data_IF_898531560440
#
_entry.id   IF_898531560440
#
_cell.length_a   1.000
_cell.length_b   1.000
_cell.length_c   1.000
_cell.angle_alpha   90.00
_cell.angle_beta   90.00
_cell.angle_gamma   90.00
#
_symmetry.space_group_name_H-M   'P 1'
#
loop_
_entity.id
_entity.type
_entity.pdbx_description
1 polymer ?
#
# COMPACT_ATOMS: atom_id res chain seq x y z
N UNK A 1 -2.51 -27.18 53.76
CA UNK A 1 -3.39 -27.73 52.67
C UNK A 1 -4.31 -26.12 51.66
N UNK A 2 -4.72 -25.36 52.61
CA UNK A 2 -5.35 -24.11 52.18
C UNK A 2 -4.14 -23.51 51.06
N UNK A 3 -2.99 -23.52 51.44
CA UNK A 3 -1.94 -22.61 50.95
C UNK A 3 -1.38 -23.12 49.15
N UNK A 4 -2.17 -24.37 48.88
CA UNK A 4 -1.83 -25.70 47.87
C UNK A 4 -3.07 -25.25 46.91
N UNK A 5 -3.89 -25.24 47.07
CA UNK A 5 -5.19 -24.09 46.23
C UNK A 5 -4.94 -22.78 45.62
N UNK A 6 -4.73 -22.21 46.92
CA UNK A 6 -4.81 -20.74 46.54
C UNK A 6 -3.43 -20.43 45.38
N UNK A 7 -2.64 -21.03 45.18
CA UNK A 7 -0.78 -21.03 44.61
C UNK A 7 -1.49 -21.51 43.35
N UNK A 8 -2.11 -22.48 42.89
CA UNK A 8 -2.77 -23.13 41.80
C UNK A 8 -4.14 -22.91 41.43
N UNK A 9 -4.73 -22.28 39.94
CA UNK A 9 -6.24 -22.09 39.79
C UNK A 9 -6.62 -23.27 40.51
N UNK A 10 -7.41 -22.63 41.55
CA UNK A 10 -8.45 -22.86 42.62
C UNK A 10 -9.50 -23.46 41.92
N UNK A 11 -9.65 -24.22 41.11
CA UNK A 11 -10.79 -24.37 39.88
C UNK A 11 -10.24 -25.27 38.71
N UNK A 12 -8.79 -25.63 39.05
CA UNK A 12 -8.61 -26.87 38.05
C UNK A 12 -8.88 -28.39 38.24
N UNK A 13 -9.13 -28.81 37.59
CA UNK A 13 -9.47 -30.31 38.33
C UNK A 13 -8.04 -30.96 39.00
N UNK A 14 -6.47 -30.68 38.18
CA UNK A 14 -5.59 -31.08 38.62
C UNK A 14 -5.19 -30.68 39.92
N UNK A 15 -5.51 -29.64 40.50
CA UNK A 15 -5.87 -28.86 41.79
C UNK A 15 -6.51 -29.94 43.00
N UNK A 16 -7.87 -29.79 42.09
CA UNK A 16 -8.69 -30.78 43.55
C UNK A 16 -8.33 -32.01 43.34
N UNK A 17 -7.94 -32.79 42.05
CA UNK A 17 -7.07 -34.34 42.68
C UNK A 17 -5.78 -34.12 43.51
N UNK A 18 -5.27 -33.30 43.33
CA UNK A 18 -4.01 -33.16 44.38
C UNK A 18 -4.54 -32.82 45.65
N UNK A 19 -5.25 -32.06 45.82
CA UNK A 19 -5.98 -31.34 47.63
C UNK A 19 -6.08 -33.19 48.26
N UNK A 20 -7.94 -33.61 46.85
CA UNK A 20 -7.80 -34.90 47.55
C UNK A 20 -7.36 -35.96 47.80
N UNK A 21 -6.28 -36.03 47.08
CA UNK A 21 -5.03 -37.10 47.40
C UNK A 21 -4.31 -36.91 48.19
N UNK A 22 -4.13 -35.41 48.89
CA UNK A 22 -3.17 -35.11 50.00
C UNK A 22 -4.29 -35.09 51.46
N UNK A 23 -5.82 -35.12 51.26
CA UNK A 23 -6.14 -35.42 52.28
C UNK A 23 -6.38 -37.27 52.84
N UNK A 24 -6.16 -38.00 51.51
CA UNK A 24 -5.96 -39.51 52.01
C UNK A 24 -4.91 -39.43 52.86
N UNK A 25 -3.42 -39.06 52.46
CA UNK A 25 -2.48 -39.21 53.30
C UNK A 25 -2.35 -38.83 54.79
N UNK A 26 -3.01 -38.00 55.12
CA UNK A 26 -3.11 -37.58 56.58
C UNK A 26 -3.42 -38.68 57.63
N UNK A 27 -3.11 -39.11 58.92
CA UNK A 27 -3.80 -40.16 59.67
C UNK A 27 -4.87 -39.36 60.41
N UNK A 28 -5.02 -38.24 60.57
CA UNK A 28 -6.48 -37.56 61.37
C UNK A 28 -7.24 -37.78 60.90
N UNK A 29 -8.49 -38.49 61.53
CA UNK A 29 -9.83 -38.41 61.00
C UNK A 29 -10.51 -37.15 61.11
N UNK A 30 -10.67 -35.91 61.86
CA UNK A 30 -11.14 -34.79 62.14
C UNK A 30 -10.36 -33.88 61.02
N UNK A 31 -9.46 -33.76 60.63
CA UNK A 31 -9.26 -33.19 59.55
C UNK A 31 -8.89 -33.78 58.31
N UNK A 32 -9.39 -35.39 58.01
CA UNK A 32 -9.94 -35.64 56.68
C UNK A 32 -11.79 -35.18 56.25
N UNK A 33 -12.44 -35.18 57.44
CA UNK A 33 -13.97 -35.05 57.57
C UNK A 33 -13.97 -33.43 57.19
N UNK A 34 -13.22 -32.70 57.98
CA UNK A 34 -13.21 -31.40 57.01
C UNK A 34 -12.90 -31.00 56.10
N UNK A 35 -11.68 -31.69 55.62
CA UNK A 35 -11.50 -31.74 54.01
C UNK A 35 -12.39 -32.33 52.95
N UNK A 36 -12.94 -33.36 53.17
CA UNK A 36 -13.95 -33.84 52.81
C UNK A 36 -15.23 -33.18 52.55
N UNK A 37 -15.44 -32.73 53.57
CA UNK A 37 -16.94 -31.62 53.42
C UNK A 37 -16.49 -30.24 53.16
N UNK A 38 -15.09 -29.79 52.79
CA UNK A 38 -14.81 -28.79 52.01
C UNK A 38 -15.13 -28.92 50.63
N UNK A 39 -14.43 -30.16 50.33
CA UNK A 39 -14.50 -30.83 48.49
C UNK A 39 -15.89 -30.82 48.54
N UNK A 40 -16.32 -31.90 48.79
CA UNK A 40 -18.00 -31.65 48.64
C UNK A 40 -19.19 -30.47 48.41
N UNK A 41 -18.73 -29.57 49.18
CA UNK A 41 -19.50 -27.87 49.10
C UNK A 41 -18.50 -27.41 47.98
N UNK A 42 -17.65 -27.55 47.56
CA UNK A 42 -16.86 -26.96 47.05
C UNK A 42 -17.56 -27.78 45.39
N UNK A 43 -17.52 -29.11 45.43
CA UNK A 43 -18.45 -29.84 43.83
C UNK A 43 -19.72 -29.30 43.85
N UNK A 44 -20.23 -29.09 44.84
CA UNK A 44 -21.65 -29.10 44.60
C UNK A 44 -21.70 -27.79 44.34
N UNK A 45 -21.18 -26.61 44.96
CA UNK A 45 -21.08 -25.33 44.18
C UNK A 45 -21.20 -25.55 42.53
N UNK A 46 -19.92 -26.15 42.43
CA UNK A 46 -19.47 -25.88 41.03
C UNK A 46 -20.59 -26.63 40.09
N UNK A 47 -21.20 -27.63 40.72
CA UNK A 47 -22.52 -28.29 40.23
C UNK A 47 -23.82 -27.04 40.30
N UNK A 48 -23.72 -26.51 40.96
CA UNK A 48 -25.21 -25.35 40.70
C UNK A 48 -24.52 -23.72 39.93
N UNK A 49 -23.04 -23.90 39.65
CA UNK A 49 -22.70 -23.06 38.84
C UNK A 49 -22.82 -23.21 37.55
N UNK A 50 -22.31 -25.08 36.89
CA UNK A 50 -22.72 -25.18 35.79
C UNK A 50 -23.85 -25.35 35.24
N UNK A 51 -25.03 -25.76 36.13
CA UNK A 51 -26.32 -25.86 36.13
C UNK A 51 -26.94 -24.25 35.32
N UNK A 52 -26.46 -23.23 36.18
CA UNK A 52 -26.81 -22.26 35.86
C UNK A 52 -26.16 -21.72 34.36
N UNK A 53 -25.00 -22.17 34.08
CA UNK A 53 -24.41 -21.72 33.02
C UNK A 53 -25.28 -22.83 31.87
N UNK A 54 -25.45 -23.65 31.89
CA UNK A 54 -26.28 -24.20 30.83
C UNK A 54 -27.93 -23.93 30.98
N UNK A 55 -28.62 -23.76 31.83
CA UNK A 55 -30.22 -22.65 31.92
C UNK A 55 -29.47 -21.26 31.33
N UNK A 56 -28.48 -20.83 31.34
CA UNK A 56 -28.22 -19.10 30.58
C UNK A 56 -28.18 -19.54 28.97
N UNK A 57 -27.33 -20.76 28.80
CA UNK A 57 -27.35 -21.15 27.39
C UNK A 57 -28.28 -21.49 26.53
N UNK A 58 -29.54 -22.60 27.49
CA UNK A 58 -30.34 -22.65 27.05
C UNK A 58 -31.11 -21.19 26.66
N UNK A 59 -31.11 -20.57 27.58
CA UNK A 59 -31.93 -18.81 27.21
C UNK A 59 -31.56 -18.33 26.12
N UNK A 60 -30.20 -18.36 25.99
CA UNK A 60 -29.43 -17.47 25.01
C UNK A 60 -29.91 -18.07 23.71
N UNK A 61 -29.62 -19.58 24.02
CA UNK A 61 -30.22 -20.41 22.63
C UNK A 61 -31.34 -19.60 21.92
N UNK A 62 -32.64 -20.14 22.63
CA UNK A 62 -34.13 -19.57 22.05
C UNK A 62 -34.11 -18.57 22.17
N UNK A 63 -33.19 -17.43 22.65
CA UNK A 63 -33.34 -15.69 22.19
C UNK A 63 -33.24 -15.98 20.75
N UNK A 64 -31.62 -16.70 20.47
CA UNK A 64 -31.09 -16.53 19.17
C UNK A 64 -32.05 -17.19 17.98
N UNK A 65 -32.31 -18.28 18.41
CA UNK A 65 -33.47 -18.76 17.77
C UNK A 65 -35.17 -18.08 17.11
N UNK A 66 -35.08 -16.96 18.12
CA UNK A 66 -36.54 -16.62 18.02
C UNK A 66 -35.75 -14.92 17.29
N UNK A 67 -34.93 -14.69 17.44
CA UNK A 67 -34.46 -13.53 16.33
C UNK A 67 -34.29 -14.04 14.79
N UNK A 68 -33.48 -15.59 14.87
CA UNK A 68 -33.44 -15.88 13.62
C UNK A 68 -35.05 -16.50 12.55
N UNK A 69 -36.12 -16.80 13.31
CA UNK A 69 -37.50 -16.79 12.80
C UNK A 69 -37.64 -15.40 12.36
N UNK A 70 -37.69 -14.26 13.47
CA UNK A 70 -38.11 -13.29 13.27
C UNK A 70 -37.58 -12.67 12.26
N UNK A 71 -36.34 -12.61 11.80
CA UNK A 71 -35.32 -12.39 10.71
C UNK A 71 -36.09 -13.55 9.37
N UNK A 72 -35.79 -14.61 9.40
CA UNK A 72 -36.75 -15.56 8.63
C UNK A 72 -37.92 -14.84 7.78
N UNK A 73 -38.99 -14.75 8.42
CA UNK A 73 -40.07 -14.21 8.33
C UNK A 73 -40.33 -12.77 7.70
N UNK A 74 -39.43 -11.64 8.11
CA UNK A 74 -38.95 -10.61 7.42
C UNK A 74 -38.60 -11.12 5.81
N UNK A 75 -38.01 -11.69 5.58
CA UNK A 75 -37.05 -11.45 4.28
C UNK A 75 -38.07 -12.52 3.11
N UNK A 76 -38.81 -14.18 3.98
CA UNK A 76 -39.83 -14.16 3.40
C UNK A 76 -40.86 -13.93 2.70
N UNK A 77 -41.11 -12.32 3.75
CA UNK A 77 -42.19 -11.16 3.13
C UNK A 77 -41.80 -10.52 1.88
N UNK A 78 -40.14 -10.36 2.44
CA UNK A 78 -39.49 -9.48 1.11
C UNK A 78 -39.50 -10.24 -0.08
N UNK A 79 -39.41 -11.33 0.13
CA UNK A 79 -39.25 -12.50 -1.22
C UNK A 79 -40.96 -12.16 -1.76
N UNK A 80 -41.52 -12.51 -1.09
CA UNK A 80 -43.05 -12.65 -1.84
C UNK A 80 -43.42 -11.05 -2.16
N UNK A 81 -43.41 -10.02 -1.20
CA UNK A 81 -43.54 -8.95 -2.22
C UNK A 81 -42.63 -8.78 -3.49
N UNK A 82 -41.40 -9.36 -3.79
CA UNK A 82 -40.63 -8.84 -5.01
C UNK A 82 -40.96 -9.34 -6.33
N UNK A 83 -41.65 -11.09 -5.50
CA UNK A 83 -41.90 -11.89 -6.27
C UNK A 83 -43.44 -11.43 -6.93
N UNK A 84 -44.32 -10.97 -6.55
CA UNK A 84 -45.35 -10.25 -6.71
C UNK A 84 -45.07 -8.91 -7.53
N UNK A 85 -43.91 -8.47 -7.33
CA UNK A 85 -43.90 -7.11 -8.56
C UNK A 85 -43.07 -7.23 -9.32
N UNK A 86 -42.66 -8.57 -9.78
CA UNK A 86 -41.94 -9.09 -10.76
C UNK A 86 -43.57 -9.97 -11.49
N UNK A 87 -44.28 -10.45 -10.77
CA UNK A 87 -45.08 -11.55 -11.51
C UNK A 87 -45.87 -9.94 -12.07
N UNK A 88 -46.27 -8.78 -11.33
CA UNK A 88 -47.04 -7.42 -11.21
C UNK A 88 -46.59 -7.20 -13.14
N UNK A 89 -45.32 -7.20 -13.08
CA UNK A 89 -44.34 -6.41 -13.95
C UNK A 89 -44.58 -7.17 -15.29
N UNK A 90 -44.58 -8.48 -15.01
CA UNK A 90 -44.38 -9.68 -16.45
C UNK A 90 -45.42 -9.42 -16.60
N UNK A 91 -46.91 -9.63 -15.80
CA UNK A 91 -47.99 -9.90 -16.19
C UNK A 91 -48.57 -8.42 -17.26
N UNK A 92 -48.34 -7.54 -16.69
CA UNK A 92 -48.50 -5.93 -17.33
C UNK A 92 -47.71 -6.24 -19.20
N UNK A 93 -46.55 -6.68 -19.09
CA UNK A 93 -45.71 -7.11 -20.34
C UNK A 93 -45.89 -7.84 -20.91
N UNK A 94 -47.28 -7.98 -21.48
CA UNK A 94 -47.37 -8.87 -23.16
C UNK A 94 -49.16 -9.22 -22.79
N UNK A 95 -49.44 -8.99 -24.14
CA UNK A 95 -49.24 -8.60 -25.53
C UNK A 95 -50.00 -7.56 -25.85
N UNK A 96 -49.33 -6.10 -26.48
CA UNK A 96 -49.93 -5.64 -27.12
C UNK A 96 -48.76 -4.78 -27.84
N UNK A 97 -48.22 -4.95 -29.41
CA UNK A 97 -47.63 -5.11 -30.09
C UNK A 97 -47.37 -3.61 -30.68
N UNK A 98 -47.34 -2.70 -30.08
CA UNK A 98 -47.77 -1.26 -30.36
C UNK A 98 -47.39 -0.04 -29.53
N UNK A 99 -47.32 -0.50 -28.07
CA UNK A 99 -46.55 0.43 -27.49
C UNK A 99 -44.65 0.41 -27.21
N UNK A 100 -44.47 -0.53 -27.03
CA UNK A 100 -42.63 -0.27 -26.77
C UNK A 100 -41.48 0.12 -27.56
N UNK A 101 -42.61 1.11 -28.67
CA UNK A 101 -41.52 1.77 -29.63
C UNK A 101 -41.38 3.25 -28.88
N UNK A 102 -42.47 3.52 -27.84
CA UNK A 102 -41.80 5.05 -27.29
C UNK A 102 -40.88 4.46 -26.14
N UNK A 103 -40.62 3.89 -25.36
CA UNK A 103 -39.89 3.19 -24.11
C UNK A 103 -38.37 2.85 -24.60
N UNK A 104 -38.77 2.06 -25.73
CA UNK A 104 -37.43 1.61 -26.59
C UNK A 104 -36.71 2.37 -26.40
N UNK A 105 -37.40 4.03 -27.62
CA UNK A 105 -37.27 4.82 -28.03
C UNK A 105 -36.42 5.48 -26.94
N UNK A 106 -36.98 6.11 -26.34
CA UNK A 106 -36.42 6.82 -25.03
C UNK A 106 -35.40 6.20 -24.19
N UNK A 107 -35.17 4.63 -24.29
CA UNK A 107 -33.75 4.65 -23.57
C UNK A 107 -32.64 4.18 -24.61
N UNK A 108 -33.32 4.64 -25.87
CA UNK A 108 -32.44 4.64 -26.78
C UNK A 108 -31.48 6.18 -27.38
N UNK A 109 -32.25 7.19 -26.98
CA UNK A 109 -31.93 8.53 -26.78
C UNK A 109 -31.08 8.86 -25.37
N UNK A 110 -31.62 8.08 -24.08
CA UNK A 110 -30.67 8.48 -23.28
C UNK A 110 -29.75 7.82 -23.13
N UNK A 111 -28.96 6.49 -23.63
CA UNK A 111 -28.21 5.96 -23.89
C UNK A 111 -27.08 6.83 -24.99
N UNK A 112 -27.73 7.20 -26.08
CA UNK A 112 -27.16 8.35 -27.28
C UNK A 112 -26.47 9.46 -26.48
N UNK A 113 -27.76 10.09 -25.48
CA UNK A 113 -27.23 11.76 -25.02
C UNK A 113 -26.01 10.75 -23.56
N UNK A 114 -25.94 9.96 -23.13
CA UNK A 114 -25.32 9.48 -22.19
C UNK A 114 -24.10 9.49 -22.68
N UNK A 115 -23.45 8.49 -23.87
CA UNK A 115 -22.79 8.29 -24.57
C UNK A 115 -22.10 9.88 -25.56
N UNK A 116 -22.94 10.78 -25.52
CA UNK A 116 -22.64 11.95 -26.28
C UNK A 116 -21.73 13.26 -25.19
N UNK A 117 -22.66 13.27 -23.87
CA UNK A 117 -22.25 13.49 -22.31
C UNK A 117 -20.86 12.84 -21.84
N UNK A 118 -20.82 11.51 -22.11
CA UNK A 118 -19.38 10.81 -21.87
C UNK A 118 -18.56 11.35 -23.21
N UNK A 119 -18.08 11.54 -24.34
CA UNK A 119 -17.76 11.77 -25.40
C UNK A 119 -17.20 13.62 -25.01
N UNK A 120 -17.86 14.31 -24.91
CA UNK A 120 -17.57 15.67 -24.44
C UNK A 120 -17.01 15.53 -23.01
N UNK A 121 -16.97 14.68 -21.78
CA UNK A 121 -16.50 14.80 -20.93
C UNK A 121 -14.73 14.36 -20.95
N UNK A 122 -14.47 13.32 -21.82
CA UNK A 122 -13.46 12.77 -22.08
C UNK A 122 -12.47 13.60 -22.76
N UNK A 123 -13.46 14.34 -24.22
CA UNK A 123 -12.38 16.00 -24.70
C UNK A 123 -12.20 16.75 -24.00
N UNK A 124 -12.99 16.84 -22.84
CA UNK A 124 -12.63 18.36 -22.07
C UNK A 124 -11.28 17.82 -21.17
N UNK A 125 -11.26 16.58 -20.62
CA UNK A 125 -10.04 16.00 -20.11
C UNK A 125 -9.24 15.82 -20.77
N UNK A 126 -9.07 16.01 -21.88
CA UNK A 126 -7.87 15.68 -23.13
C UNK A 126 -7.48 16.84 -23.59
N UNK A 127 -8.48 18.01 -23.39
CA UNK A 127 -8.08 19.34 -23.69
C UNK A 127 -7.30 20.15 -22.08
N UNK A 128 -7.32 19.35 -21.56
CA UNK A 128 -7.33 19.96 -20.03
C UNK A 128 -5.64 19.25 -20.16
N UNK A 129 -5.87 17.74 -20.41
CA UNK A 129 -3.95 16.94 -19.99
C UNK A 129 -3.19 18.05 -21.12
N UNK A 130 -3.70 18.23 -22.11
CA UNK A 130 -2.79 19.06 -23.28
C UNK A 130 -2.62 20.31 -22.75
N UNK A 131 -3.59 20.90 -22.20
CA UNK A 131 -3.01 22.39 -21.19
C UNK A 131 -2.02 22.02 -20.30
N UNK A 132 -1.95 21.10 -19.67
CA UNK A 132 -1.40 21.04 -18.24
C UNK A 132 0.25 20.57 -18.65
N UNK A 133 -0.17 19.50 -20.24
CA UNK A 133 1.24 19.49 -20.35
C UNK A 133 1.80 20.56 -21.13
N UNK A 134 1.32 21.38 -22.07
CA UNK A 134 1.87 22.79 -22.46
C UNK A 134 2.15 23.35 -21.44
N UNK A 135 1.84 23.72 -20.65
CA UNK A 135 1.98 24.63 -18.97
C UNK A 135 3.67 23.94 -18.68
N UNK A 136 3.47 22.64 -18.38
CA UNK A 136 4.76 21.68 -17.73
C UNK A 136 5.95 21.88 -19.02
N UNK A 137 5.54 22.02 -20.09
CA UNK A 137 7.01 22.22 -20.88
C UNK A 137 7.17 23.82 -21.09
N UNK A 138 6.43 24.72 -20.65
CA UNK A 138 6.56 25.96 -20.63
C UNK A 138 6.80 26.37 -19.62
N UNK A 139 6.94 25.71 -18.02
CA UNK A 139 7.52 26.04 -16.70
C UNK A 139 9.15 25.42 -16.99
N UNK A 140 9.21 24.00 -17.32
CA UNK A 140 10.21 23.54 -17.85
C UNK A 140 11.34 24.82 -18.50
N UNK A 141 10.94 25.20 -20.02
CA UNK A 141 11.79 26.11 -20.41
C UNK A 141 12.05 27.51 -19.35
N UNK A 142 11.03 27.88 -18.80
CA UNK A 142 11.40 29.06 -17.79
C UNK A 142 12.45 28.75 -17.01
N UNK A 143 12.07 27.45 -16.10
CA UNK A 143 13.41 26.91 -15.01
C UNK A 143 14.50 27.14 -15.79
N UNK A 144 14.99 26.45 -16.72
CA UNK A 144 16.24 26.46 -17.72
C UNK A 144 16.85 27.80 -18.11
N UNK A 145 15.61 29.26 -18.15
CA UNK A 145 16.30 30.14 -18.28
C UNK A 145 16.79 30.72 -17.19
N UNK A 146 15.69 30.64 -16.03
CA UNK A 146 15.82 31.84 -14.58
C UNK A 146 17.22 30.82 -14.11
N UNK A 147 17.53 29.79 -14.34
CA UNK A 147 18.81 29.12 -14.06
C UNK A 147 20.16 29.94 -14.43
N UNK A 148 19.76 29.75 -15.48
CA UNK A 148 20.93 30.65 -16.11
C UNK A 148 21.18 32.11 -15.97
N UNK A 149 20.26 32.96 -15.34
CA UNK A 149 20.16 34.30 -14.86
C UNK A 149 20.90 34.27 -13.57
N UNK A 150 20.10 33.38 -12.80
CA UNK A 150 20.59 33.37 -11.55
C UNK A 150 22.53 33.00 -11.21
N UNK A 151 23.09 32.29 -12.54
CA UNK A 151 24.30 31.95 -12.65
C UNK A 151 24.82 32.84 -13.15
N UNK A 152 24.57 33.87 -13.90
CA UNK A 152 24.75 35.00 -14.87
C UNK A 152 24.98 36.56 -13.58
N UNK A 153 23.85 36.20 -13.28
CA UNK A 153 24.19 37.32 -11.66
C UNK A 153 25.16 36.83 -10.42
N UNK A 154 25.27 36.27 -10.29
CA UNK A 154 25.73 35.40 -9.21
C UNK A 154 27.29 35.43 -9.37
N UNK A 155 28.12 34.99 -10.45
CA UNK A 155 28.71 35.34 -11.62
C UNK A 155 29.60 36.69 -11.68
N UNK A 156 28.10 38.00 -12.28
CA UNK A 156 28.43 39.44 -11.83
C UNK A 156 28.76 39.82 -10.95
N UNK A 157 28.33 38.96 -9.58
CA UNK A 157 28.25 39.97 -7.79
C UNK A 157 30.05 39.45 -7.43
N UNK A 158 30.16 38.11 -7.85
CA UNK A 158 31.58 37.71 -7.31
C UNK A 158 32.44 38.31 -8.00
N UNK A 159 32.72 38.71 -9.22
CA UNK A 159 33.69 39.32 -10.06
C UNK A 159 33.43 40.61 -9.68
N UNK A 160 32.41 41.45 -9.11
CA UNK A 160 32.38 43.02 -8.65
C UNK A 160 32.87 42.94 -7.29
N UNK A 161 32.97 41.43 -6.70
CA UNK A 161 33.46 41.83 -5.00
C UNK A 161 34.56 41.37 -5.05
N UNK A 162 35.55 40.80 -6.02
CA UNK A 162 36.66 40.69 -6.19
C UNK A 162 37.40 42.13 -7.25
N UNK A 163 36.86 42.67 -7.49
CA UNK A 163 37.01 43.86 -8.44
C UNK A 163 37.40 45.03 -7.30
N UNK A 164 36.62 45.17 -6.34
CA UNK A 164 36.69 46.02 -5.26
C UNK A 164 37.46 45.71 -4.22
N UNK A 165 38.08 44.27 -4.12
CA UNK A 165 38.98 43.59 -3.16
C UNK A 165 40.26 43.84 -3.76
N UNK A 166 40.43 43.94 -5.10
CA UNK A 166 41.87 44.45 -5.71
C UNK A 166 42.29 45.87 -5.69
N UNK A 167 40.59 46.76 -5.89
CA UNK A 167 41.09 48.34 -5.38
C UNK A 167 41.56 48.30 -3.62
N UNK A 168 40.95 48.40 -3.14
CA UNK A 168 41.56 47.95 -1.48
C UNK A 168 42.88 47.77 -1.48
N UNK A 169 43.19 46.34 -2.15
CA UNK A 169 44.50 46.02 -1.42
C UNK A 169 45.42 47.07 -2.42
N UNK A 170 44.96 47.25 -4.30
CA UNK A 170 45.58 48.90 -4.31
C UNK A 170 46.27 49.95 -3.53
N UNK A 171 44.57 50.52 -3.21
CA UNK A 171 45.05 51.30 -2.38
C UNK A 171 45.71 51.56 -0.73
N UNK A 172 45.79 50.60 -0.34
CA UNK A 172 46.94 49.83 0.70
C UNK A 172 48.08 49.95 0.20
N UNK A 173 48.27 49.20 -0.72
CA UNK A 173 49.70 48.95 -1.15
C UNK A 173 50.10 50.50 -1.57
N UNK A 174 49.37 51.26 -2.28
CA UNK A 174 50.10 52.66 -2.65
C UNK A 174 50.14 53.63 -1.10
N UNK A 175 49.12 53.26 -0.30
CA UNK A 175 49.34 53.83 1.17
C UNK A 175 50.58 53.53 1.89
N UNK A 176 51.19 52.14 1.58
CA UNK A 176 52.18 51.47 2.48
C UNK A 176 53.74 52.34 1.58
N UNK A 177 53.27 52.14 0.02
CA UNK A 177 54.60 52.99 -0.86
C UNK A 177 54.58 54.39 0.00
N UNK A 178 54.08 55.05 0.20
CA UNK A 178 53.66 56.38 0.72
C UNK A 178 54.66 56.48 2.43
N UNK A 179 53.87 55.59 2.87
CA UNK A 179 55.03 55.62 3.93
C UNK A 179 56.59 55.09 4.05
N UNK A 180 56.51 53.62 3.33
CA UNK A 180 58.41 53.05 3.02
C UNK A 180 58.72 54.86 2.48
N UNK A 181 58.31 55.50 1.44
CA UNK A 181 58.82 57.24 0.84
C UNK A 181 59.02 57.74 1.95
N UNK A 182 58.39 57.87 2.81
CA UNK A 182 58.13 59.23 4.08
C UNK A 182 59.09 58.19 5.40
N UNK A 183 59.36 57.39 5.80
CA UNK A 183 60.46 56.58 6.15
C UNK A 183 61.59 56.98 5.55
N UNK A 184 61.71 56.41 4.36
CA UNK A 184 62.89 56.59 3.80
C UNK A 184 63.42 57.92 3.61
N UNK A 185 62.55 59.13 3.32
CA UNK A 185 63.61 60.33 3.68
C UNK A 185 63.10 60.90 5.07
N UNK A 186 63.27 60.07 6.01
CA UNK A 186 63.54 60.03 7.45
C UNK A 186 64.84 59.57 7.95
N UNK A 187 65.38 58.67 7.29
CA UNK A 187 66.25 57.68 7.20
C UNK A 187 67.26 58.93 6.73
N UNK A 188 67.06 58.93 5.53
CA UNK A 188 68.18 59.97 5.02
C UNK A 188 68.53 61.53 5.63
N UNK A 189 67.35 61.97 6.40
CA UNK A 189 67.44 63.04 7.40
C UNK A 189 68.41 62.89 8.55
N UNK A 190 68.07 61.47 9.00
CA UNK A 190 68.97 61.14 9.76
C UNK A 190 70.60 60.61 9.46
N UNK A 191 70.68 60.20 8.62
CA UNK A 191 71.87 59.68 8.01
C UNK A 191 73.16 60.65 7.42
N UNK A 192 72.06 62.13 7.40
CA UNK A 192 72.64 63.47 6.96
C UNK A 192 73.05 64.05 8.05
N UNK A 193 71.92 63.85 9.74
CA UNK A 193 72.58 64.41 10.79
C UNK A 193 73.98 63.94 11.18
N UNK A 194 73.85 62.46 11.09
CA UNK A 194 74.75 61.41 11.60
C UNK A 194 76.15 62.11 10.60
N UNK A 195 76.15 62.39 9.40
CA UNK A 195 77.29 62.93 8.69
C UNK A 195 77.76 64.25 9.14
N UNK A 196 76.99 64.86 9.52
CA UNK A 196 77.07 66.44 10.31
C UNK A 196 78.32 66.24 11.26
N UNK A 197 76.88 65.24 12.25
CA UNK A 197 77.97 64.86 13.55
C UNK A 197 79.36 64.21 13.65
N UNK A 198 79.06 63.57 12.64
CA UNK A 198 80.62 62.93 12.47
C UNK A 198 81.98 63.43 11.43
N UNK A 199 81.25 64.77 11.24
CA UNK A 199 82.26 66.01 9.91
C UNK A 199 82.57 66.66 11.02
N UNK A 200 81.78 67.28 12.86
CA UNK A 200 82.33 68.09 13.39
C UNK A 200 82.63 67.41 14.74
N UNK A 201 83.29 65.72 14.65
CA UNK A 201 84.15 64.96 15.41
C UNK A 201 85.45 65.09 14.90
N UNK A 202 85.24 64.80 13.31
CA UNK A 202 86.94 64.92 12.47
C UNK A 202 87.62 66.14 12.72
N UNK A 203 87.24 67.10 13.18
CA UNK A 203 87.55 68.26 13.62
C UNK A 203 88.76 68.91 14.85
N UNK A 204 88.37 68.14 15.89
CA UNK A 204 88.52 67.82 17.28
C UNK A 204 89.65 66.86 17.83
N UNK A 205 89.92 65.71 16.93
CA UNK A 205 90.79 64.69 17.09
C UNK A 205 91.96 64.70 15.87
N UNK A 206 92.94 65.61 15.95
CA UNK A 206 94.37 65.56 15.50
C UNK A 206 95.22 65.75 17.13
N UNK A 207 95.49 64.61 17.48
CA UNK A 207 96.59 64.29 18.03
C UNK A 207 97.38 62.98 17.80
N UNK A 208 97.74 62.45 17.13
CA UNK A 208 98.90 61.39 17.37
C UNK A 208 98.57 59.70 16.81
N UNK A 209 99.49 59.44 16.05
CA UNK A 209 100.68 58.16 16.01
C UNK A 209 100.13 56.96 16.08
N UNK A 210 100.15 55.90 15.55
CA UNK A 210 101.50 55.50 14.44
C UNK A 210 101.35 53.52 14.48
N UNK A 211 101.64 53.44 13.81
CA UNK A 211 101.92 52.11 13.50
C UNK A 211 100.86 50.83 13.01
N UNK A 212 100.78 50.61 11.27
CA UNK A 212 101.55 49.28 11.50
C UNK A 212 101.30 48.05 11.95
N UNK A 213 100.98 46.27 11.43
CA UNK A 213 101.14 45.98 10.15
C UNK A 213 100.25 45.16 9.95
N UNK A 214 99.76 44.83 8.51
CA UNK A 214 99.59 43.55 8.01
C UNK A 214 101.07 42.54 8.05
N UNK A 215 100.26 41.23 8.57
CA UNK A 215 100.70 39.98 7.46
C UNK A 215 100.41 38.94 8.38
N UNK A 216 100.55 37.69 7.51
CA UNK A 216 100.68 36.45 7.82
C UNK A 216 99.56 35.69 8.27
N UNK A 217 99.55 34.10 7.12
CA UNK A 217 99.61 33.87 6.14
C UNK A 217 99.06 32.23 6.31
N UNK A 218 98.73 31.89 5.02
CA UNK A 218 98.87 30.72 4.18
C UNK A 218 98.33 29.19 5.65
N UNK A 219 97.16 28.38 5.09
CA UNK A 219 97.72 27.13 4.84
C UNK A 219 96.39 26.40 4.13
N UNK A 220 96.62 26.04 2.91
CA UNK A 220 95.90 25.00 1.93
C UNK A 220 95.75 23.74 2.46
N UNK A 221 94.93 22.98 2.16
CA UNK A 221 94.58 21.92 0.78
C UNK A 221 93.39 21.16 1.02
N UNK A 222 92.78 21.26 -0.35
CA UNK A 222 91.96 19.94 -1.02
C UNK A 222 91.51 18.96 -0.22
N UNK A 223 90.24 18.56 -0.75
CA UNK A 223 89.44 18.11 -1.92
C UNK A 223 88.69 17.36 -1.77
N UNK A 224 87.70 17.50 -3.31
CA UNK A 224 86.86 16.83 -3.78
C UNK A 224 85.42 16.11 -3.42
N UNK A 225 84.48 16.60 -3.24
CA UNK A 225 83.80 16.03 -4.75
C UNK A 225 82.33 16.51 -4.49
N UNK A 226 81.54 17.06 -5.71
CA UNK A 226 80.11 16.78 -6.18
C UNK A 226 79.10 17.98 -5.73
N UNK A 227 78.89 19.10 -6.99
CA UNK A 227 77.83 19.34 -6.95
C UNK A 227 77.13 20.61 -6.13
N UNK A 228 77.28 21.32 -6.29
CA UNK A 228 76.20 23.07 -6.26
C UNK A 228 75.05 22.60 -6.62
N UNK A 229 74.43 22.87 -6.00
CA UNK A 229 73.83 24.80 -5.64
C UNK A 229 72.40 24.39 -5.29
N UNK A 230 72.35 24.94 -4.29
CA UNK A 230 71.62 26.03 -3.23
C UNK A 230 70.29 26.37 -3.61
N UNK A 231 69.48 26.75 -2.10
CA UNK A 231 69.92 27.42 -1.06
C UNK A 231 68.88 27.27 -0.10
N UNK A 232 69.07 26.97 0.98
CA UNK A 232 68.54 27.19 2.26
C UNK A 232 69.18 27.46 3.28
N UNK A 233 68.75 28.80 3.52
CA UNK A 233 69.95 29.67 4.52
C UNK A 233 68.50 30.59 4.40
N UNK A 234 68.48 31.16 6.12
CA UNK A 234 69.33 31.48 7.27
C UNK A 234 67.57 32.21 8.25
N UNK A 235 67.02 31.70 8.94
CA UNK A 235 66.30 32.32 9.59
C UNK A 235 67.00 32.80 10.92
N UNK A 236 68.17 33.24 11.43
CA UNK A 236 68.46 34.30 12.63
C UNK A 236 67.91 33.53 14.05
N UNK A 237 68.66 33.19 14.38
CA UNK A 237 68.62 33.46 16.28
C UNK A 237 67.72 34.80 16.73
N UNK A 238 66.68 34.67 16.29
CA UNK A 238 65.91 35.92 17.26
C UNK A 238 64.86 35.22 18.14
N UNK A 239 64.92 34.30 19.11
CA UNK A 239 64.35 34.03 20.34
C UNK A 239 65.16 33.64 21.38
N UNK A 240 66.42 34.40 22.01
CA UNK A 240 66.43 35.15 23.35
C UNK A 240 65.41 35.80 23.98
N UNK A 241 64.31 34.78 24.14
CA UNK A 241 63.78 35.39 25.40
C UNK A 241 62.98 34.23 26.26
N UNK A 242 63.86 34.02 26.92
CA UNK A 242 64.24 33.12 28.18
C UNK A 242 63.51 33.88 29.14
N UNK A 243 61.47 33.63 29.21
CA UNK A 243 61.06 33.70 29.99
C UNK A 243 60.87 32.61 30.73
N UNK A 244 61.74 32.47 31.99
CA UNK A 244 61.88 31.68 32.79
C UNK A 244 60.50 30.99 33.48
N UNK A 245 59.84 30.19 32.66
CA UNK A 245 58.69 29.78 32.97
C UNK A 245 58.63 29.51 34.63
N UNK A 246 57.81 30.57 35.04
CA UNK A 246 56.99 30.71 36.42
C UNK A 246 56.08 29.81 36.51
N UNK A 247 56.29 28.53 37.51
CA UNK A 247 55.25 27.89 37.70
C UNK A 247 54.15 28.43 38.49
N UNK A 248 53.93 29.22 39.16
CA UNK A 248 53.53 30.41 39.77
C UNK A 248 52.26 30.96 39.61
N UNK A 249 52.60 31.37 37.90
CA UNK A 249 51.84 31.85 37.11
C UNK A 249 50.28 31.72 36.75
N UNK A 250 49.63 30.47 36.84
CA UNK A 250 48.70 29.40 37.01
C UNK A 250 48.35 29.29 38.54
N UNK A 251 47.77 30.74 39.00
CA UNK A 251 47.07 30.64 40.46
C UNK A 251 46.27 29.40 40.12
N UNK A 252 46.61 28.38 41.66
CA UNK A 252 45.41 27.35 41.97
C UNK A 252 44.31 27.15 41.63
N UNK A 253 43.20 28.72 41.94
CA UNK A 253 41.92 29.06 41.09
C UNK A 253 41.62 28.54 39.65
N UNK A 254 42.48 29.10 38.85
CA UNK A 254 42.73 28.71 37.48
C UNK A 254 42.96 26.85 37.09
N UNK A 255 43.53 26.28 37.86
CA UNK A 255 43.71 24.73 37.81
C UNK A 255 42.45 23.89 38.49
N UNK A 256 41.54 24.84 38.97
CA UNK A 256 40.53 24.27 39.80
C UNK A 256 39.07 24.70 38.83
N UNK A 257 39.06 25.81 38.16
CA UNK A 257 38.44 25.89 37.48
C UNK A 257 38.40 25.30 36.47
N UNK A 258 39.38 24.78 35.73
CA UNK A 258 39.79 23.99 34.58
C UNK A 258 39.30 22.26 34.63
N UNK A 259 39.44 21.76 36.37
CA UNK A 259 39.36 20.54 36.68
C UNK A 259 37.97 20.47 37.12
N UNK A 260 36.78 21.46 37.12
CA UNK A 260 35.30 21.61 37.35
C UNK A 260 34.98 21.57 35.57
N UNK A 261 35.52 22.66 35.12
CA UNK A 261 35.01 22.32 33.46
C UNK A 261 35.05 21.23 33.13
N UNK A 262 36.43 20.83 33.60
CA UNK A 262 36.70 19.09 32.75
C UNK A 262 35.93 18.10 33.39
N UNK A 263 35.11 18.84 34.81
CA UNK A 263 33.87 17.70 35.23
C UNK A 263 32.76 17.76 34.63
N UNK A 264 31.98 19.23 34.56
CA UNK A 264 31.23 19.69 33.74
C UNK A 264 30.82 18.80 32.18
N UNK A 265 32.18 19.10 31.60
CA UNK A 265 32.30 18.61 30.28
C UNK A 265 32.23 17.06 30.10
N UNK A 266 32.65 16.41 31.09
CA UNK A 266 32.57 14.86 31.20
C UNK A 266 31.51 14.41 31.22
N UNK A 267 30.36 15.10 32.28
CA UNK A 267 28.57 14.94 32.37
C UNK A 267 28.32 15.02 31.14
N UNK A 268 28.29 16.22 30.56
CA UNK A 268 27.72 16.81 29.27
C UNK A 268 28.05 15.71 28.28
N UNK A 269 29.08 15.36 27.83
CA UNK A 269 29.65 14.21 26.92
C UNK A 269 28.72 12.97 27.25
N UNK A 270 28.63 12.62 28.76
CA UNK A 270 28.00 11.31 29.05
C UNK A 270 26.43 11.79 28.87
N UNK A 271 26.00 12.53 28.94
CA UNK A 271 24.10 13.49 28.71
C UNK A 271 23.90 13.30 27.35
N UNK A 272 25.11 13.65 26.69
CA UNK A 272 24.84 13.70 25.04
C UNK A 272 24.76 12.19 24.32
N UNK A 273 25.42 11.35 25.16
CA UNK A 273 26.17 9.93 24.91
C UNK A 273 24.92 9.23 25.37
N UNK A 274 24.28 9.25 26.43
CA UNK A 274 23.24 8.79 26.54
C UNK A 274 21.43 9.10 25.58
N UNK A 275 21.95 10.36 25.51
CA UNK A 275 20.32 10.91 24.05
C UNK A 275 20.46 10.43 23.11
N UNK A 276 21.57 10.48 22.35
CA UNK A 276 21.74 9.91 20.85
C UNK A 276 21.44 8.57 21.19
N UNK A 277 21.97 7.16 22.02
CA UNK A 277 21.25 6.40 22.65
C UNK A 277 20.18 6.05 22.40
N UNK A 278 19.03 6.73 23.46
CA UNK A 278 17.49 6.84 23.33
C UNK A 278 17.55 7.32 21.90
N UNK A 279 17.94 8.17 21.44
CA UNK A 279 17.28 8.79 20.34
C UNK A 279 17.47 7.54 19.13
N UNK A 280 18.07 6.59 19.08
CA UNK A 280 18.55 5.67 18.63
C UNK A 280 17.96 4.24 18.40
N UNK A 281 17.66 4.26 19.97
CA UNK A 281 16.94 3.03 19.96
C UNK A 281 15.36 3.65 20.18
N UNK A 282 14.51 4.91 19.91
CA UNK A 282 13.76 5.26 19.46
C UNK A 282 13.16 5.09 18.19
N UNK A 283 14.14 5.84 17.05
CA UNK A 283 14.20 5.49 16.11
C UNK A 283 13.95 3.67 15.30
N UNK A 284 14.38 3.00 16.03
CA UNK A 284 15.17 1.36 15.44
C UNK A 284 13.89 1.34 16.19
N UNK A 285 13.18 1.18 17.43
CA UNK A 285 11.82 1.03 17.54
C UNK A 285 10.58 1.27 16.62
N UNK A 286 10.31 2.57 15.57
CA UNK A 286 9.69 3.45 15.17
C UNK A 286 9.97 2.54 13.75
N UNK A 287 10.75 1.89 13.51
CA UNK A 287 11.10 1.30 11.97
C UNK A 287 10.36 0.01 12.00
N UNK A 288 11.00 -0.84 13.53
CA UNK A 288 10.75 -2.18 13.27
C UNK A 288 8.82 -1.86 13.76
N UNK A 289 8.23 -1.21 14.49
CA UNK A 289 6.80 -0.60 14.75
C UNK A 289 6.09 -0.62 12.82
N UNK A 290 6.78 0.17 12.21
CA UNK A 290 6.35 0.51 10.75
C UNK A 290 6.41 -0.64 9.65
N UNK A 291 8.01 -0.75 9.80
CA UNK A 291 8.00 -2.35 9.32
C UNK A 291 6.74 -3.22 9.78
N UNK A 292 6.60 -3.27 10.74
CA UNK A 292 5.88 -4.51 11.65
C UNK A 292 4.11 -4.38 11.00
N UNK A 293 3.86 -3.26 11.38
CA UNK A 293 2.38 -3.13 10.34
C UNK A 293 2.43 -3.02 8.83
N UNK A 294 3.53 -2.44 8.01
CA UNK A 294 3.61 -2.98 6.44
C UNK A 294 3.57 -5.03 6.24
N UNK A 295 4.25 -5.59 7.07
CA UNK A 295 4.30 -6.64 6.88
C UNK A 295 2.56 -7.48 7.48
N UNK A 296 1.78 -7.09 8.28
CA UNK A 296 0.60 -7.22 8.81
C UNK A 296 -0.74 -7.04 7.73
N UNK A 297 0.02 -5.63 7.11
CA UNK A 297 -0.97 -5.21 6.18
C UNK A 297 -1.21 -6.13 4.65
N UNK A 298 0.45 -6.85 4.22
CA UNK A 298 0.77 -7.42 3.33
C UNK A 298 0.01 -9.10 3.52
N UNK A 299 -0.17 -8.94 5.20
CA UNK A 299 -0.68 -10.71 5.37
C UNK A 299 -1.78 -11.05 5.18
N UNK A 300 -2.38 -9.49 5.61
CA UNK A 300 -4.25 -9.18 5.45
C UNK A 300 -4.14 -9.49 4.07
N UNK A 301 -3.67 -8.57 3.05
CA UNK A 301 -4.11 -8.68 2.03
C UNK A 301 -4.05 -9.55 0.88
N UNK A 302 -2.87 -10.39 1.19
CA UNK A 302 -2.92 -11.70 0.50
C UNK A 302 -3.94 -12.80 0.90
N UNK A 303 -4.22 -12.80 2.65
CA UNK A 303 -5.46 -13.51 2.91
C UNK A 303 -6.68 -13.40 2.54
N UNK A 304 -6.77 -11.91 1.87
CA UNK A 304 -7.85 -11.54 1.10
C UNK A 304 -8.00 -12.33 -0.23
N UNK A 305 -6.98 -11.85 -0.78
CA UNK A 305 -6.83 -12.50 -1.95
C UNK A 305 -6.65 -13.90 -2.17
N UNK A 306 -6.20 -14.90 -1.06
CA UNK A 306 -6.39 -16.09 -1.06
C UNK A 306 -8.06 -16.31 -1.24
N UNK A 307 -8.68 -15.92 0.45
CA UNK A 307 -10.22 -16.00 0.46
C UNK A 307 -10.74 -15.75 -1.30
N UNK A 308 -10.75 -14.84 -1.42
CA UNK A 308 -11.43 -14.53 -3.03
C UNK A 308 -11.08 -15.19 -3.95
N UNK A 309 -10.16 -15.65 -4.24
CA UNK A 309 -9.91 -16.66 -5.53
C UNK A 309 -10.45 -17.95 -4.98
N UNK A 310 -9.92 -18.33 -3.61
CA UNK A 310 -10.68 -19.63 -3.11
C UNK A 310 -12.52 -19.95 -3.21
N UNK A 311 -12.93 -17.98 -2.98
CA UNK A 311 -14.68 -18.22 -3.55
C UNK A 311 -14.83 -18.33 -5.08
N UNK A 312 -13.74 -17.64 -5.76
CA UNK A 312 -14.12 -17.76 -7.19
C UNK A 312 -14.31 -19.28 -7.52
N UNK A 313 -13.28 -19.97 -7.01
CA UNK A 313 -12.76 -21.06 -7.39
C UNK A 313 -14.10 -22.26 -7.55
N UNK A 314 -14.63 -22.32 -6.08
CA UNK A 314 -15.48 -22.67 -5.87
C UNK A 314 -16.94 -22.46 -6.74
N UNK A 315 -17.20 -21.11 -6.65
CA UNK A 315 -18.29 -20.46 -7.70
C UNK A 315 -18.29 -21.54 -9.26
N UNK A 316 -16.55 -21.35 -9.79
CA UNK A 316 -16.22 -22.49 -11.13
C UNK A 316 -16.74 -23.44 -11.12
N UNK A 317 -16.27 -24.33 -9.76
CA UNK A 317 -17.31 -25.78 -9.80
C UNK A 317 -18.56 -25.93 -9.90
N UNK A 318 -19.24 -24.95 -8.86
CA UNK A 318 -20.61 -25.13 -8.30
C UNK A 318 -20.95 -24.72 -10.48
N UNK A 319 -20.70 -23.82 -10.93
CA UNK A 319 -21.31 -23.75 -12.04
C UNK A 319 -20.49 -24.96 -13.11
N UNK A 320 -19.68 -25.53 -13.43
CA UNK A 320 -19.30 -26.98 -13.76
C UNK A 320 -20.30 -28.05 -13.01
N UNK A 321 -20.18 -28.44 -11.84
CA UNK A 321 -21.29 -29.27 -11.12
C UNK A 321 -22.19 -29.18 -11.71
N UNK A 322 -23.35 -27.76 -12.30
CA UNK A 322 -24.69 -27.56 -12.53
C UNK A 322 -24.78 -28.09 -13.63
N UNK A 323 -23.36 -27.99 -14.88
CA UNK A 323 -23.50 -28.09 -15.91
C UNK A 323 -23.71 -29.77 -16.38
N UNK A 324 -23.11 -30.12 -15.54
CA UNK A 324 -22.85 -31.76 -15.79
C UNK A 324 -24.20 -32.30 -15.18
N UNK A 325 -24.52 -31.81 -13.99
CA UNK A 325 -25.90 -32.32 -13.80
C UNK A 325 -27.16 -32.47 -15.04
N UNK A 326 -27.12 -30.75 -15.44
CA UNK A 326 -28.05 -30.33 -16.27
C UNK A 326 -28.15 -31.14 -17.82
N UNK A 327 -26.55 -31.69 -18.53
CA UNK A 327 -26.14 -32.01 -19.26
C UNK A 327 -25.78 -33.37 -19.29
N UNK A 328 -25.96 -34.03 -17.98
CA UNK A 328 -25.78 -35.04 -17.62
C UNK A 328 -26.09 -36.69 -18.69
N UNK A 329 -25.58 -37.41 -19.41
CA UNK A 329 -26.24 -38.68 -20.18
C UNK A 329 -27.34 -38.90 -19.77
N UNK A 330 -27.52 -39.44 -19.12
CA UNK A 330 -28.87 -39.73 -18.45
C UNK A 330 -29.95 -38.78 -18.42
N UNK A 331 -29.78 -36.91 -18.07
CA UNK A 331 -31.24 -36.26 -19.01
C UNK A 331 -31.09 -35.95 -20.19
N UNK A 332 -30.31 -35.76 -21.01
CA UNK A 332 -30.03 -35.70 -22.32
C UNK A 332 -30.69 -37.13 -22.85
N UNK A 333 -30.46 -38.60 -22.68
CA UNK A 333 -30.94 -39.81 -22.95
C UNK A 333 -32.46 -39.86 -22.10
N UNK A 334 -33.17 -39.39 -20.93
CA UNK A 334 -34.68 -38.89 -20.35
C UNK A 334 -35.48 -38.49 -22.15
N UNK A 335 -34.68 -36.82 -22.32
CA UNK A 335 -35.31 -36.39 -23.27
C UNK A 335 -35.49 -37.06 -24.44
N UNK A 336 -35.00 -37.26 -24.75
CA UNK A 336 -34.27 -38.34 -26.64
C UNK A 336 -35.36 -39.81 -25.99
N UNK A 337 -35.81 -40.39 -24.97
CA UNK A 337 -36.79 -41.48 -24.82
C UNK A 337 -38.10 -40.65 -25.00
N UNK A 338 -38.29 -39.75 -24.64
CA UNK A 338 -39.33 -39.03 -24.86
C UNK A 338 -40.15 -38.12 -25.92
N UNK A 339 -38.93 -37.81 -26.68
CA UNK A 339 -39.08 -37.31 -28.17
C UNK A 339 -39.36 -38.21 -29.00
N UNK A 340 -38.26 -39.56 -28.64
CA UNK A 340 -38.87 -40.95 -29.47
C UNK A 340 -40.25 -41.49 -28.96
N UNK A 341 -40.67 -41.73 -27.88
CA UNK A 341 -42.35 -42.03 -27.69
C UNK A 341 -43.06 -41.42 -28.11
N UNK A 342 -42.81 -39.63 -28.44
CA UNK A 342 -43.62 -39.20 -29.11
C UNK A 342 -43.77 -38.92 -30.39
N UNK A 343 -42.83 -39.20 -31.15
CA UNK A 343 -42.18 -39.87 -32.51
C UNK A 343 -43.43 -41.35 -32.64
N UNK A 344 -43.01 -42.43 -32.09
CA UNK A 344 -44.28 -43.17 -32.65
C UNK A 344 -45.69 -43.41 -32.24
N UNK A 345 -45.74 -42.54 -30.70
CA UNK A 345 -47.34 -42.12 -31.30
C UNK A 345 -48.13 -41.11 -32.10
N UNK A 346 -46.98 -40.39 -32.84
CA UNK A 346 -47.24 -38.88 -34.18
C UNK A 346 -47.13 -40.29 -35.24
N UNK A 347 -46.65 -41.22 -35.24
CA UNK A 347 -46.33 -41.95 -36.46
C UNK A 347 -48.03 -43.38 -36.14
N UNK A 348 -48.45 -43.94 -35.36
CA UNK A 348 -49.26 -44.52 -35.15
C UNK A 348 -50.97 -43.31 -35.13
N UNK A 349 -50.73 -42.18 -35.09
CA UNK A 349 -52.12 -41.22 -35.45
C UNK A 349 -51.71 -40.74 -36.68
N UNK A 350 -51.00 -41.13 -37.29
CA UNK A 350 -50.97 -40.39 -38.90
C UNK A 350 -50.91 -42.00 -39.50
N UNK A 351 -50.39 -43.21 -39.56
CA UNK A 351 -51.39 -44.27 -39.30
C UNK A 351 -52.86 -44.40 -39.33
N UNK A 352 -53.78 -44.24 -38.00
CA UNK A 352 -54.95 -44.04 -38.05
C UNK A 352 -55.67 -43.35 -38.92
N UNK A 353 -54.95 -42.18 -38.90
CA UNK A 353 -55.61 -41.71 -39.89
C UNK A 353 -55.37 -41.59 -41.84
N UNK A 354 -54.83 -42.18 -42.43
CA UNK A 354 -54.71 -42.62 -43.14
C UNK A 354 -55.36 -43.95 -43.24
N UNK A 355 -55.84 -44.86 -42.42
CA UNK A 355 -56.68 -45.98 -42.45
C UNK A 355 -57.98 -45.64 -42.55
N UNK A 356 -58.41 -44.74 -41.74
CA UNK A 356 -59.67 -43.21 -41.51
C UNK A 356 -60.30 -42.99 -43.06
N UNK A 357 -59.17 -42.54 -43.56
CA UNK A 357 -59.36 -41.99 -45.16
C UNK A 357 -59.62 -42.93 -45.87
N UNK A 358 -58.91 -44.13 -46.12
CA UNK A 358 -59.00 -45.46 -47.05
C UNK A 358 -60.36 -45.66 -46.63
N UNK A 359 -60.80 -45.80 -45.51
CA UNK A 359 -62.44 -46.06 -44.98
C UNK A 359 -63.34 -45.37 -45.69
N UNK A 360 -62.94 -44.24 -45.52
CA UNK A 360 -63.92 -43.01 -46.15
C UNK A 360 -63.67 -43.19 -47.97
N UNK A 361 -62.76 -43.43 -48.18
CA UNK A 361 -63.15 -43.41 -49.54
C UNK A 361 -63.60 -44.78 -50.43
N UNK A 362 -63.26 -45.92 -49.49
CA UNK A 362 -64.26 -46.95 -49.71
C UNK A 362 -65.69 -47.46 -49.38
N UNK A 363 -65.87 -46.20 -47.99
CA UNK A 363 -67.11 -45.66 -48.12
C UNK A 363 -67.82 -45.14 -49.05
N UNK A 364 -67.49 -43.84 -49.87
CA UNK A 364 -67.78 -43.15 -51.00
C UNK A 364 -67.68 -43.87 -52.34
N UNK A 365 -67.15 -44.97 -52.14
CA UNK A 365 -67.23 -46.25 -53.31
C UNK A 365 -67.83 -46.80 -53.37
N UNK A 366 -68.54 -47.74 -52.19
CA UNK A 366 -69.75 -48.30 -51.78
C UNK A 366 -71.18 -47.30 -52.19
N UNK A 367 -71.05 -45.86 -51.46
CA UNK A 367 -72.59 -45.37 -51.61
C UNK A 367 -72.39 -45.32 -53.35
N UNK A 368 -71.23 -44.83 -53.71
CA UNK A 368 -71.56 -44.57 -55.24
C UNK A 368 -72.27 -46.29 -55.88
N UNK A 369 -71.65 -47.11 -55.61
CA UNK A 369 -72.09 -48.64 -55.96
C UNK A 369 -73.69 -48.51 -56.00
N UNK A 370 -73.92 -48.82 -54.36
CA UNK A 370 -75.41 -48.42 -54.01
C UNK A 370 -76.41 -47.54 -54.84
N UNK A 371 -76.12 -46.37 -54.97
CA UNK A 371 -76.99 -45.32 -55.71
C UNK A 371 -76.75 -46.10 -57.21
N UNK A 372 -76.48 -46.59 -57.83
CA UNK A 372 -75.83 -47.12 -59.26
C UNK A 372 -77.07 -48.09 -59.64
N UNK A 373 -76.82 -48.90 -58.52
CA UNK A 373 -77.64 -50.20 -58.23
C UNK A 373 -79.29 -49.43 -57.81
N UNK A 374 -79.50 -48.91 -57.04
CA UNK A 374 -80.88 -48.55 -57.10
C UNK A 374 -81.56 -47.76 -58.09
N UNK A 375 -81.00 -46.99 -58.82
CA UNK A 375 -81.24 -46.19 -60.01
C UNK A 375 -81.63 -47.35 -61.26
N UNK A 376 -80.74 -48.49 -61.04
CA UNK A 376 -80.92 -49.70 -62.26
C UNK A 376 -82.13 -50.60 -61.75
N UNK A 377 -82.50 -50.84 -60.10
CA UNK A 377 -83.50 -51.42 -59.65
C UNK A 377 -84.81 -50.55 -60.43
N UNK A 378 -84.73 -49.47 -60.04
CA UNK A 378 -85.47 -48.26 -60.35
C UNK A 378 -86.02 -48.39 -61.59
N UNK A 379 -85.55 -48.28 -62.21
CA UNK A 379 -85.64 -48.28 -63.85
C UNK A 379 -85.79 -49.24 -64.74
N UNK A 380 -85.62 -50.60 -64.10
CA UNK A 380 -86.24 -52.42 -63.95
C UNK A 380 -87.80 -52.52 -63.58
N UNK A 381 -88.26 -51.83 -62.73
CA UNK A 381 -89.34 -51.64 -61.78
C UNK A 381 -90.19 -51.11 -62.45
N UNK A 382 -90.05 -49.93 -63.15
CA UNK A 382 -90.67 -48.56 -64.16
C UNK A 382 -91.08 -49.80 -65.40
N UNK A 383 -89.89 -50.05 -65.86
CA UNK A 383 -90.09 -50.96 -67.09
C UNK A 383 -91.01 -51.91 -66.63
N UNK A 384 -90.65 -52.79 -65.68
CA UNK A 384 -91.71 -53.65 -65.85
C UNK A 384 -93.44 -53.30 -65.27
N UNK A 385 -93.56 -51.72 -64.72
CA UNK A 385 -94.76 -51.72 -64.95
C UNK A 385 -95.31 -51.15 -65.63
N UNK A 386 -94.91 -50.69 -66.99
CA UNK A 386 -94.66 -50.20 -68.43
C UNK A 386 -95.41 -51.41 -68.82
N UNK A 387 -95.12 -52.51 -68.77
CA UNK A 387 -95.04 -53.65 -69.84
C UNK A 387 -96.35 -54.36 -69.19
N UNK A 388 -96.55 -54.47 -67.37
CA UNK A 388 -97.65 -54.59 -66.92
C UNK A 388 -98.81 -53.92 -67.62
N UNK A 389 -98.92 -52.40 -67.54
CA UNK A 389 -99.71 -51.78 -68.20
C UNK A 389 -100.11 -52.04 -69.37
N UNK A 390 -99.38 -52.44 -70.17
CA UNK A 390 -99.32 -52.51 -71.17
C UNK A 390 -100.38 -54.10 -72.03
N UNK A 391 -100.02 -54.84 -71.36
CA UNK A 391 -100.26 -56.17 -70.99
C UNK A 391 -102.18 -56.22 -70.61
N UNK A 392 -102.38 -54.87 -69.88
CA UNK A 392 -103.85 -54.95 -69.01
C UNK A 392 -104.94 -53.75 -70.24
N UNK A 393 -103.90 -53.48 -70.91
CA UNK A 393 -104.58 -52.68 -72.22
C UNK A 393 -104.87 -53.46 -73.22
N UNK A 394 -104.74 -54.32 -73.49
CA UNK A 394 -104.60 -55.49 -74.60
C UNK A 394 -105.72 -56.47 -74.24
#
# INVERSE_FOLDING_TARGET
MEGILKRRYPNSLPALIYAAAAAEKTNDLSAKTNTTEFLERRIKKLETELEGKDDEAKKSLRAMEQQFQKVKIQYEQRLLELEQLLAYEFGNETPKLNGNKASSTELEQELQNLKKTHQITVGNLQTEIENLKSQNSQLKLRSKNDNKDLESMDSKIKQGNAKDRLLKLNEELVNKNREIQDLTKTVEKLQKERMVMLSDNNLRNKTNTNGNSAEVLKKNTSATNKRNSNDSEPFLNIFNDDKIHQPHSFSDSHLSEVLQENAHLKEELERLSLEMSQQRVKSQAALAYSENNIRRMQEDTAEYIASLKASHQMEVEKIVCQHAKEHSTSKVAELKNRISTQEILIKHLQEQLGEQERHQEALLVSQIRERLLEKEVHLNFTSCLCLTHHLLDV
#
